data_IF_785546013358
#
_entry.id   IF_785546013358
#
_cell.length_a   1.000
_cell.length_b   1.000
_cell.length_c   1.000
_cell.angle_alpha   90.00
_cell.angle_beta   90.00
_cell.angle_gamma   90.00
#
_symmetry.space_group_name_H-M   'P 1'
#
loop_
_entity.id
_entity.type
_entity.pdbx_description
1 polymer ?
#
# COMPACT_ATOMS: atom_id res chain seq x y z
N UNK A 1 -21.47 -21.82 -29.91
CA UNK A 1 -22.49 -21.15 -29.33
C UNK A 1 -23.37 -20.91 -28.06
N UNK A 2 -23.18 -20.05 -27.95
CA UNK A 2 -23.90 -19.97 -25.63
C UNK A 2 -25.63 -19.83 -26.60
N UNK A 3 -26.17 -20.14 -25.96
CA UNK A 3 -27.59 -20.56 -25.84
C UNK A 3 -28.45 -19.00 -25.62
N UNK A 4 -28.65 -18.71 -26.16
CA UNK A 4 -29.72 -17.42 -26.96
C UNK A 4 -30.79 -17.30 -26.00
N UNK A 5 -30.85 -16.00 -24.86
CA UNK A 5 -31.82 -15.65 -24.49
C UNK A 5 -33.25 -16.29 -23.68
N UNK A 6 -32.95 -16.78 -22.92
CA UNK A 6 -33.86 -17.25 -21.65
C UNK A 6 -34.34 -15.60 -21.14
N UNK A 7 -35.30 -15.46 -22.02
CA UNK A 7 -36.45 -14.33 -21.65
C UNK A 7 -36.80 -14.75 -20.45
N UNK A 8 -36.17 -13.35 -19.34
CA UNK A 8 -36.87 -13.78 -18.07
C UNK A 8 -37.76 -13.13 -17.84
N UNK A 9 -38.94 -13.93 -17.47
CA UNK A 9 -40.14 -13.79 -16.95
C UNK A 9 -40.43 -12.38 -16.21
N UNK A 10 -41.09 -11.93 -16.88
CA UNK A 10 -41.99 -10.20 -16.45
C UNK A 10 -41.91 -10.45 -14.44
N UNK A 11 -41.41 -9.63 -13.79
CA UNK A 11 -41.90 -9.58 -12.34
C UNK A 11 -43.00 -9.76 -11.72
N UNK A 12 -44.06 -8.92 -12.26
CA UNK A 12 -45.73 -8.98 -12.49
C UNK A 12 -45.95 -10.44 -12.79
N UNK A 13 -45.78 -11.03 -13.67
CA UNK A 13 -45.89 -12.09 -14.20
C UNK A 13 -45.69 -13.56 -12.93
N UNK A 14 -44.47 -13.34 -12.31
CA UNK A 14 -43.78 -14.04 -11.57
C UNK A 14 -44.55 -14.25 -10.33
N UNK A 15 -44.74 -12.72 -9.66
CA UNK A 15 -45.64 -12.28 -8.30
C UNK A 15 -47.40 -13.08 -8.63
N UNK A 16 -48.15 -13.02 -9.82
CA UNK A 16 -49.10 -13.13 -10.07
C UNK A 16 -49.25 -14.74 -9.90
N UNK A 17 -47.92 -15.87 -10.67
CA UNK A 17 -47.88 -17.18 -10.74
C UNK A 17 -47.40 -17.59 -9.52
N UNK A 18 -46.61 -16.89 -7.86
CA UNK A 18 -46.37 -17.06 -6.73
C UNK A 18 -47.75 -17.12 -6.12
N UNK A 19 -48.59 -16.06 -6.12
CA UNK A 19 -50.01 -15.64 -5.40
C UNK A 19 -51.16 -16.76 -6.03
N UNK A 20 -50.87 -17.15 -7.07
CA UNK A 20 -51.88 -18.82 -7.64
C UNK A 20 -51.28 -20.04 -6.87
N UNK A 21 -50.06 -19.85 -6.12
CA UNK A 21 -49.63 -21.07 -5.66
C UNK A 21 -50.33 -21.40 -4.39
N UNK A 22 -50.85 -22.51 -3.77
CA UNK A 22 -51.18 -22.81 -2.65
C UNK A 22 -50.68 -21.92 -1.21
N UNK A 23 -50.85 -22.17 -0.60
CA UNK A 23 -50.92 -20.90 1.19
C UNK A 23 -49.42 -21.55 1.75
N UNK A 24 -49.74 -23.01 1.54
CA UNK A 24 -48.10 -23.77 2.48
C UNK A 24 -47.09 -23.62 1.59
N UNK A 25 -47.40 -23.86 0.22
CA UNK A 25 -46.17 -23.91 -0.74
C UNK A 25 -45.66 -22.19 -0.96
N UNK A 26 -46.81 -21.02 -0.82
CA UNK A 26 -46.21 -19.76 -0.69
C UNK A 26 -45.27 -19.55 0.52
N UNK A 27 -45.94 -19.62 1.59
CA UNK A 27 -45.24 -20.02 2.77
C UNK A 27 -43.76 -20.07 3.25
N UNK A 28 -43.67 -21.86 2.63
CA UNK A 28 -42.36 -22.18 2.08
C UNK A 28 -41.54 -21.45 0.95
N UNK A 29 -42.07 -20.72 0.32
CA UNK A 29 -40.93 -20.08 -0.47
C UNK A 29 -40.59 -18.73 0.64
N UNK A 30 -41.34 -18.05 0.82
CA UNK A 30 -41.12 -17.01 1.55
C UNK A 30 -39.81 -17.57 2.74
N UNK A 31 -40.15 -18.52 3.17
CA UNK A 31 -39.15 -18.65 4.38
C UNK A 31 -37.80 -19.08 3.56
N UNK A 32 -37.65 -19.73 3.03
CA UNK A 32 -36.76 -20.18 1.84
C UNK A 32 -35.83 -18.69 1.87
N UNK A 33 -36.64 -17.80 0.78
CA UNK A 33 -36.29 -16.33 0.22
C UNK A 33 -35.32 -15.76 1.48
N UNK A 34 -36.80 -15.67 2.68
CA UNK A 34 -36.00 -14.69 3.81
C UNK A 34 -34.29 -15.36 4.57
N UNK A 35 -34.31 -17.08 4.67
CA UNK A 35 -33.32 -17.11 4.75
C UNK A 35 -32.06 -17.50 3.67
N UNK A 36 -32.24 -16.99 2.09
CA UNK A 36 -31.19 -16.72 1.40
C UNK A 36 -30.94 -14.80 1.33
N UNK A 37 -32.18 -14.06 1.28
CA UNK A 37 -31.56 -12.80 1.70
C UNK A 37 -30.17 -12.72 3.23
N UNK A 38 -31.15 -13.42 4.08
CA UNK A 38 -29.95 -13.14 5.38
C UNK A 38 -28.92 -13.70 4.66
N UNK A 39 -28.42 -14.98 4.18
CA UNK A 39 -27.16 -15.24 4.18
C UNK A 39 -26.50 -14.38 2.91
N UNK A 40 -27.12 -14.12 2.49
CA UNK A 40 -26.40 -12.75 1.41
C UNK A 40 -25.90 -11.36 1.91
N UNK A 41 -27.30 -10.98 2.91
CA UNK A 41 -26.81 -9.78 3.66
C UNK A 41 -25.67 -10.09 4.56
N UNK A 42 -25.46 -11.57 5.15
CA UNK A 42 -24.30 -11.88 5.99
C UNK A 42 -23.27 -12.33 5.61
N UNK A 43 -23.09 -12.17 3.86
CA UNK A 43 -21.80 -12.37 3.44
C UNK A 43 -21.72 -11.27 2.91
N UNK A 44 -21.95 -10.64 2.48
CA UNK A 44 -21.84 -8.87 1.99
C UNK A 44 -21.43 -7.94 3.45
N UNK A 45 -21.62 -8.47 4.30
CA UNK A 45 -21.32 -7.63 5.75
C UNK A 45 -19.86 -8.39 6.20
N UNK A 46 -20.08 -9.18 6.11
CA UNK A 46 -18.68 -10.23 5.66
C UNK A 46 -17.12 -9.61 5.38
N UNK A 47 -17.92 -9.42 3.41
CA UNK A 47 -16.63 -8.56 2.65
C UNK A 47 -16.81 -7.40 3.30
N UNK A 48 -17.84 -6.48 3.51
CA UNK A 48 -17.29 -5.10 3.88
C UNK A 48 -16.48 -5.24 4.81
N UNK A 49 -17.04 -5.84 5.81
CA UNK A 49 -15.53 -5.58 7.04
C UNK A 49 -14.27 -6.30 6.66
N UNK A 50 -14.39 -7.16 6.32
CA UNK A 50 -12.40 -7.41 5.11
C UNK A 50 -12.15 -6.20 4.72
N UNK A 51 -12.80 -5.87 3.62
CA UNK A 51 -12.26 -4.54 3.05
C UNK A 51 -12.08 -3.18 3.83
N UNK A 52 -13.23 -3.32 4.53
CA UNK A 52 -12.65 -1.96 5.78
C UNK A 52 -11.44 -2.23 6.19
N UNK A 53 -10.95 -3.06 6.81
CA UNK A 53 -9.37 -4.17 7.52
C UNK A 53 -8.53 -3.44 6.58
N UNK A 54 -9.06 -3.97 5.48
CA UNK A 54 -7.46 -4.28 4.48
C UNK A 54 -7.49 -2.64 4.16
N UNK A 55 -8.82 -1.51 3.79
CA UNK A 55 -8.23 -0.34 3.55
C UNK A 55 -7.41 0.50 5.13
N UNK A 56 -8.14 0.12 6.63
CA UNK A 56 -7.28 0.66 7.52
C UNK A 56 -5.84 0.39 7.18
N UNK A 57 -5.04 -1.12 6.96
CA UNK A 57 -4.07 -1.71 6.90
C UNK A 57 -3.45 -0.70 5.71
N UNK A 58 -3.76 -0.56 4.83
CA UNK A 58 -3.56 0.42 3.73
C UNK A 58 -3.31 1.90 3.96
N UNK A 59 -4.07 2.57 4.93
CA UNK A 59 -3.89 3.94 5.55
C UNK A 59 -3.05 3.84 6.18
N UNK A 60 -2.58 2.50 7.20
CA UNK A 60 -1.35 2.58 8.15
C UNK A 60 0.07 2.73 7.86
N UNK A 61 -0.08 1.61 6.74
CA UNK A 61 1.41 1.11 5.80
C UNK A 61 1.62 2.95 5.22
N UNK A 62 0.63 3.56 4.10
CA UNK A 62 0.94 5.06 4.13
C UNK A 62 1.39 5.62 4.95
N UNK A 63 1.05 6.37 6.18
CA UNK A 63 1.34 6.55 7.05
C UNK A 63 2.58 6.10 7.64
N UNK A 64 3.15 5.10 7.65
CA UNK A 64 4.55 4.79 8.26
C UNK A 64 5.56 5.08 7.36
N UNK A 65 5.17 4.40 6.05
CA UNK A 65 6.22 5.08 4.84
C UNK A 65 6.96 6.75 4.28
N UNK A 66 5.16 7.72 5.12
CA UNK A 66 5.62 8.90 4.69
C UNK A 66 6.61 9.40 5.88
N UNK A 67 6.07 8.89 6.81
CA UNK A 67 6.93 9.35 8.47
C UNK A 67 8.18 8.54 7.84
N UNK A 68 8.76 7.54 7.87
CA UNK A 68 10.07 7.21 7.35
C UNK A 68 10.68 8.21 6.49
N UNK A 69 9.92 8.54 5.10
CA UNK A 69 10.27 9.66 4.22
C UNK A 69 10.72 10.42 4.84
N UNK A 70 10.00 11.04 5.76
CA UNK A 70 9.85 12.70 6.20
C UNK A 70 11.61 12.49 6.79
N UNK A 71 11.79 11.29 7.58
CA UNK A 71 12.81 11.61 8.17
C UNK A 71 13.86 11.18 7.64
N UNK A 72 14.36 10.28 6.79
CA UNK A 72 15.21 10.09 5.76
C UNK A 72 15.71 11.47 5.28
N UNK A 73 14.55 12.33 4.89
CA UNK A 73 14.98 13.46 3.97
C UNK A 73 15.37 14.80 4.83
N UNK A 74 15.20 14.88 6.25
CA UNK A 74 15.69 15.38 7.24
C UNK A 74 17.40 15.16 7.21
N UNK A 75 17.76 13.85 7.29
CA UNK A 75 19.02 13.06 7.95
C UNK A 75 19.90 13.33 6.42
N UNK A 76 19.45 13.59 5.46
CA UNK A 76 20.08 13.83 4.02
C UNK A 76 20.53 14.75 3.45
N UNK A 77 19.76 16.40 4.91
CA UNK A 77 20.10 17.54 4.31
C UNK A 77 21.11 17.62 5.52
N UNK A 78 22.20 16.97 6.54
CA UNK A 78 22.37 16.89 7.88
C UNK A 78 23.62 16.18 7.59
N UNK A 79 23.66 15.09 6.67
CA UNK A 79 24.73 14.42 6.77
C UNK A 79 26.23 14.73 5.53
N UNK A 80 27.51 14.69 5.90
CA UNK A 80 28.18 14.75 5.10
C UNK A 80 28.03 13.50 3.68
N UNK A 81 28.34 14.50 2.27
CA UNK A 81 27.90 13.54 1.34
C UNK A 81 28.55 12.22 0.96
N UNK A 82 29.30 12.25 1.39
CA UNK A 82 30.61 10.89 1.66
C UNK A 82 29.74 9.46 2.43
N UNK A 83 28.81 10.08 3.45
CA UNK A 83 28.15 9.06 4.16
C UNK A 83 26.67 9.23 3.33
N UNK A 84 25.92 10.30 2.70
CA UNK A 84 24.95 10.43 2.52
C UNK A 84 24.98 9.09 1.14
N UNK A 85 26.08 9.18 0.11
CA UNK A 85 26.72 8.31 -1.36
C UNK A 85 26.38 6.35 -0.37
N UNK A 86 26.64 6.35 0.70
CA UNK A 86 26.94 5.00 1.60
C UNK A 86 25.47 4.63 2.01
N UNK A 87 24.53 5.73 2.37
CA UNK A 87 23.07 5.59 2.58
C UNK A 87 22.15 4.99 1.85
N UNK A 88 22.65 5.97 0.20
CA UNK A 88 22.19 5.50 -1.11
C UNK A 88 22.32 4.34 -1.37
N UNK A 89 23.44 3.75 -1.67
CA UNK A 89 24.14 2.36 -2.13
C UNK A 89 23.36 1.19 -0.94
N UNK A 90 23.10 1.42 0.41
CA UNK A 90 22.62 0.49 1.31
C UNK A 90 20.97 0.30 0.82
N UNK A 91 19.98 1.89 0.65
CA UNK A 91 19.16 1.94 0.51
C UNK A 91 18.78 1.01 -1.00
N UNK A 92 19.88 1.48 -2.26
CA UNK A 92 19.27 1.12 -3.51
C UNK A 92 19.85 -0.59 -3.40
N UNK A 93 20.27 -1.32 -2.63
CA UNK A 93 20.94 -2.73 -2.36
C UNK A 93 19.37 -3.48 -1.90
N UNK A 94 18.67 -2.48 -0.38
CA UNK A 94 17.36 -2.84 -0.14
C UNK A 94 16.61 -3.31 -1.02
N UNK A 95 16.21 -2.03 -2.06
CA UNK A 95 15.31 -2.38 -3.62
C UNK A 95 15.84 -3.48 -4.40
N UNK A 96 17.23 -3.19 -4.47
CA UNK A 96 17.59 -4.22 -5.85
C UNK A 96 17.29 -3.28 -7.09
N UNK A 97 17.80 -2.41 -6.85
CA UNK A 97 17.52 -1.01 -8.38
C UNK A 97 18.93 -0.48 -8.20
N UNK A 98 19.03 0.28 -9.11
CA UNK A 98 20.49 0.88 -9.54
C UNK A 98 20.81 1.93 -8.67
N UNK A 99 21.75 2.13 -8.08
CA UNK A 99 22.13 3.61 -7.46
C UNK A 99 22.36 4.74 -7.90
N UNK A 100 21.93 4.38 -9.33
CA UNK A 100 21.63 5.39 -10.58
C UNK A 100 20.34 5.98 -10.72
N UNK A 101 19.42 4.75 -10.27
CA UNK A 101 18.14 5.46 -10.44
C UNK A 101 17.40 6.88 -10.60
N UNK A 102 16.75 7.81 -11.11
CA UNK A 102 16.11 8.92 -11.29
C UNK A 102 17.24 10.00 -10.83
N UNK A 103 18.93 9.57 -12.01
CA UNK A 103 19.49 10.70 -11.74
C UNK A 103 20.10 10.79 -13.66
N UNK A 104 19.98 12.02 -13.48
CA UNK A 104 20.12 12.18 -15.09
C UNK A 104 22.06 12.33 -15.71
N UNK A 105 22.23 11.93 -17.01
CA UNK A 105 23.32 12.35 -17.39
C UNK A 105 24.62 12.64 -17.02
N UNK A 106 24.10 13.87 -16.91
CA UNK A 106 25.22 14.80 -16.63
C UNK A 106 25.81 14.91 -14.96
N UNK A 107 24.29 14.56 -13.60
CA UNK A 107 24.40 14.49 -12.43
C UNK A 107 25.30 12.94 -12.36
N UNK A 108 25.53 12.37 -13.64
CA UNK A 108 26.14 10.83 -13.07
C UNK A 108 27.43 11.13 -13.12
N UNK A 109 27.81 11.84 -14.25
CA UNK A 109 29.13 12.17 -14.75
C UNK A 109 29.44 13.34 -13.60
N UNK A 110 28.72 14.45 -13.10
CA UNK A 110 29.14 15.01 -11.76
C UNK A 110 29.97 14.20 -10.41
N UNK A 111 29.59 13.59 -10.25
CA UNK A 111 29.94 12.28 -9.28
C UNK A 111 29.61 12.64 -7.14
N UNK A 112 29.07 14.25 -7.03
CA UNK A 112 28.80 14.89 -6.24
C UNK A 112 27.47 14.23 -6.61
N UNK A 113 26.92 14.04 -4.90
CA UNK A 113 25.67 13.30 -4.24
C UNK A 113 24.70 14.45 -3.56
N UNK A 114 24.18 14.88 -4.53
CA UNK A 114 23.78 16.11 -3.32
C UNK A 114 22.18 15.55 -2.77
N UNK A 115 21.29 16.17 -1.45
CA UNK A 115 20.24 15.79 -0.67
C UNK A 115 19.68 16.02 -1.97
N UNK A 116 18.64 16.55 -3.06
CA UNK A 116 17.87 16.82 -3.40
C UNK A 116 18.16 15.24 -4.72
N UNK A 117 19.24 15.23 -4.95
CA UNK A 117 19.51 13.88 -6.13
C UNK A 117 18.77 12.89 -5.32
N UNK A 118 19.60 12.76 -4.41
CA UNK A 118 18.92 11.21 -3.70
C UNK A 118 17.64 11.43 -3.07
N UNK A 119 16.54 12.72 -2.71
CA UNK A 119 15.59 12.60 -2.77
C UNK A 119 15.00 11.88 -3.62
N UNK A 120 15.21 12.23 -5.08
CA UNK A 120 14.25 11.99 -6.28
C UNK A 120 14.83 10.55 -6.70
N UNK A 121 16.08 10.15 -6.06
CA UNK A 121 16.27 8.43 -5.62
C UNK A 121 15.26 7.40 -5.21
N UNK A 122 15.32 8.08 -3.88
CA UNK A 122 14.77 7.62 -2.53
C UNK A 122 13.26 7.55 -2.93
N UNK A 123 12.43 8.49 -3.54
CA UNK A 123 11.17 8.62 -4.74
C UNK A 123 11.24 7.62 -5.39
N UNK A 124 11.78 7.32 -6.65
CA UNK A 124 11.97 6.31 -7.48
C UNK A 124 11.70 4.63 -6.70
N UNK A 125 12.78 4.87 -5.69
CA UNK A 125 12.23 3.49 -5.26
C UNK A 125 11.46 3.14 -4.50
N UNK A 126 10.54 4.00 -3.91
CA UNK A 126 9.51 3.62 -2.79
C UNK A 126 8.39 3.51 -3.92
N UNK A 127 8.51 3.67 -5.15
CA UNK A 127 7.45 3.66 -5.99
C UNK A 127 7.13 2.55 -6.47
N UNK A 128 8.31 1.51 -6.29
CA UNK A 128 8.55 0.08 -6.06
C UNK A 128 7.51 -0.71 -5.21
N UNK A 129 7.54 -0.03 -3.83
CA UNK A 129 6.19 -0.70 -2.83
C UNK A 129 5.28 -0.35 -2.84
N UNK A 130 4.31 0.28 -3.39
CA UNK A 130 3.08 1.07 -3.05
C UNK A 130 1.89 -0.20 -3.71
N UNK A 131 2.43 -1.61 -4.64
CA UNK A 131 2.19 -2.58 -4.47
C UNK A 131 2.37 -3.96 -4.05
N UNK A 132 3.03 -4.10 -2.89
CA UNK A 132 4.14 -4.57 -1.81
C UNK A 132 3.02 -5.37 -0.54
N UNK A 133 3.41 -6.58 -0.46
CA UNK A 133 2.45 -6.64 1.23
C UNK A 133 2.63 -6.15 2.33
N UNK A 134 2.31 -5.87 3.17
CA UNK A 134 2.10 -5.35 4.67
C UNK A 134 3.74 -5.69 5.18
N UNK A 135 4.04 -7.30 5.63
CA UNK A 135 4.92 -7.35 6.05
C UNK A 135 6.40 -6.26 5.21
N UNK A 136 6.26 -6.59 4.00
CA UNK A 136 7.08 -5.80 2.70
C UNK A 136 7.63 -4.76 3.21
N UNK A 137 6.38 -3.62 3.45
CA UNK A 137 6.32 -2.41 3.65
C UNK A 137 6.65 -1.93 5.39
N UNK A 138 6.40 -2.94 6.18
CA UNK A 138 6.78 -2.69 7.79
C UNK A 138 8.16 -3.30 7.43
N UNK A 139 8.92 -3.90 6.99
CA UNK A 139 10.48 -4.74 6.86
C UNK A 139 11.23 -3.34 6.42
N UNK A 140 10.66 -2.87 4.90
CA UNK A 140 11.48 -1.40 4.39
C UNK A 140 11.31 -0.65 5.82
N UNK A 141 10.13 0.05 6.40
CA UNK A 141 9.81 1.08 7.36
C UNK A 141 10.68 0.59 8.41
N UNK A 142 11.07 -0.21 8.63
CA UNK A 142 11.73 -1.05 10.23
C UNK A 142 13.64 -0.67 9.21
N UNK A 143 13.76 -0.99 8.13
CA UNK A 143 15.02 -0.64 7.16
C UNK A 143 15.68 0.95 7.15
N UNK A 144 14.23 1.28 6.86
CA UNK A 144 15.00 2.75 6.47
C UNK A 144 15.46 3.42 7.75
N UNK A 145 14.16 2.98 8.80
CA UNK A 145 14.65 3.46 10.07
C UNK A 145 15.88 3.13 11.00
N UNK A 146 16.23 2.30 11.32
CA UNK A 146 17.31 1.77 11.51
C UNK A 146 18.57 1.83 10.53
N UNK A 147 18.87 1.93 8.95
CA UNK A 147 20.13 2.89 8.59
C UNK A 147 19.48 4.07 8.85
N UNK A 148 18.46 5.01 8.80
CA UNK A 148 18.93 6.25 9.10
C UNK A 148 19.04 6.67 10.84
N UNK A 149 18.67 5.99 11.17
CA UNK A 149 19.54 5.86 12.87
C UNK A 149 20.82 5.81 13.10
N UNK A 150 21.21 4.54 12.56
CA UNK A 150 22.53 4.40 12.29
C UNK A 150 23.50 5.66 11.84
N UNK A 151 23.11 6.41 10.81
CA UNK A 151 23.99 7.24 10.26
C UNK A 151 23.89 8.90 11.17
N UNK A 152 22.43 8.91 11.86
CA UNK A 152 22.02 9.74 12.78
C UNK A 152 22.72 9.88 13.92
N UNK A 153 22.78 8.70 14.68
CA UNK A 153 23.59 8.48 15.44
C UNK A 153 25.52 9.14 15.38
N UNK A 154 26.13 9.09 14.40
CA UNK A 154 27.08 9.66 14.06
C UNK A 154 27.19 11.21 13.70
N UNK A 155 26.14 11.83 14.15
CA UNK A 155 25.73 12.98 14.10
C UNK A 155 26.64 13.90 15.02
N UNK A 156 27.25 12.92 16.41
CA UNK A 156 28.45 13.72 16.95
C UNK A 156 29.82 13.42 16.03
N UNK A 157 30.86 14.56 16.26
CA UNK A 157 31.90 15.27 15.64
C UNK A 157 31.80 14.70 14.27
N UNK A 158 31.91 16.24 13.87
CA UNK A 158 32.80 17.33 14.11
C UNK A 158 32.16 18.77 13.69
N UNK A 159 32.67 19.52 14.35
CA UNK A 159 31.30 20.65 15.05
C UNK A 159 31.48 21.26 16.62
N UNK A 160 31.51 20.77 17.27
CA UNK A 160 31.04 20.74 19.25
C UNK A 160 32.30 21.52 19.10
N UNK A 161 32.29 22.72 19.34
CA UNK A 161 33.24 23.40 20.17
C UNK A 161 34.01 22.89 21.11
N UNK A 162 35.28 22.16 21.78
CA UNK A 162 36.07 22.45 22.66
C UNK A 162 35.86 23.21 23.03
N UNK A 163 34.78 23.28 24.23
CA UNK A 163 35.08 24.83 25.20
C UNK A 163 34.72 23.95 26.38
#
# INVERSE_FOLDING_TARGET
MPPQNQKRMPPELIAELAFSLPMDVRWAIQRVSAVFDHFVQKKQLDWIKNELQRQKILHEKKRHLAASRQLILKISKQIMPNRLTNLRDNVAAHFRLSNRVGLTPEEIKGGVLTPEMFQRQLDEMLATIDHQSFESIKWTAEFLSTKTNEYVGYSEIEGASHA
#
